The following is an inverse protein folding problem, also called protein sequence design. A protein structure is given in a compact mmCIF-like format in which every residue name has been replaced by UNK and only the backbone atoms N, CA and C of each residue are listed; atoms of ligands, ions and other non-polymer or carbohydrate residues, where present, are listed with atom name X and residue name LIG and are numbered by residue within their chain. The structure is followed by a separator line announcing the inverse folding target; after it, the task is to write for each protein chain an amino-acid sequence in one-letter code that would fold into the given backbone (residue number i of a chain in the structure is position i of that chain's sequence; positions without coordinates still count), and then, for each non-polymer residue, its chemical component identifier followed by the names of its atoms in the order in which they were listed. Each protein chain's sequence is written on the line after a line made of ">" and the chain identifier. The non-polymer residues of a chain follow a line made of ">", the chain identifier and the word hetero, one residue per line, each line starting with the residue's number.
data_IF_620950159142
#
_entry.id   IF_620950159142
#
_cell.length_a   1.000
_cell.length_b   1.000
_cell.length_c   1.000
_cell.angle_alpha   90.00
_cell.angle_beta   90.00
_cell.angle_gamma   90.00
#
_symmetry.space_group_name_H-M   'P 1'
#
loop_
_entity.id
_entity.type
_entity.pdbx_description
1 polymer ?
#
# COMPACT_ATOMS: atom_id res chain seq x y z
N UNK A 1 -60.94 -21.38 -0.81
CA UNK A 1 -59.63 -20.64 -0.25
C UNK A 1 -58.72 -20.81 -1.82
N UNK A 2 -58.49 -19.44 -2.40
CA UNK A 2 -58.01 -19.54 -3.48
C UNK A 2 -57.01 -19.79 -3.65
N UNK A 3 -56.36 -21.31 -4.40
CA UNK A 3 -55.28 -21.76 -4.50
C UNK A 3 -54.00 -20.96 -5.55
N UNK A 4 -53.46 -19.50 -4.65
CA UNK A 4 -52.44 -18.64 -5.35
C UNK A 4 -51.69 -19.53 -6.09
N UNK A 5 -51.56 -19.98 -7.59
CA UNK A 5 -50.60 -20.59 -8.03
C UNK A 5 -49.37 -20.17 -8.04
N UNK A 6 -48.31 -20.87 -8.53
CA UNK A 6 -46.90 -20.20 -8.04
C UNK A 6 -46.34 -19.20 -9.36
N UNK A 7 -46.72 -20.06 -10.27
CA UNK A 7 -46.62 -19.37 -11.88
C UNK A 7 -46.83 -17.87 -11.50
N UNK A 8 -48.72 -17.51 -10.78
CA UNK A 8 -49.52 -16.25 -10.90
C UNK A 8 -48.49 -15.45 -10.09
N UNK A 9 -47.66 -15.84 -8.86
CA UNK A 9 -46.81 -15.06 -7.79
C UNK A 9 -45.83 -14.44 -8.81
N UNK A 10 -45.11 -15.69 -9.39
CA UNK A 10 -44.02 -14.95 -10.39
C UNK A 10 -44.21 -14.21 -11.12
N UNK A 11 -45.17 -14.20 -12.09
CA UNK A 11 -45.50 -13.15 -13.07
C UNK A 11 -46.20 -11.97 -12.29
N UNK A 12 -46.33 -12.13 -10.93
CA UNK A 12 -46.55 -10.81 -10.52
C UNK A 12 -45.27 -10.29 -10.10
N UNK A 13 -44.86 -11.32 -9.39
CA UNK A 13 -43.34 -10.51 -8.74
C UNK A 13 -42.32 -10.19 -9.81
N UNK A 14 -42.08 -9.85 -11.14
CA UNK A 14 -41.41 -9.67 -12.08
C UNK A 14 -42.05 -8.44 -12.82
N UNK A 15 -43.16 -8.30 -12.60
CA UNK A 15 -43.82 -6.88 -13.11
C UNK A 15 -43.40 -5.73 -11.98
N UNK A 16 -42.71 -6.41 -10.52
CA UNK A 16 -42.41 -5.11 -9.80
C UNK A 16 -41.04 -4.80 -10.07
N UNK A 17 -40.82 -3.51 -9.92
CA UNK A 17 -39.92 -2.66 -10.12
C UNK A 17 -39.07 -2.31 -9.05
N UNK A 18 -39.42 -2.63 -7.87
CA UNK A 18 -38.92 -3.40 -6.45
C UNK A 18 -38.60 -4.74 -6.26
N UNK A 19 -39.40 -5.77 -6.72
CA UNK A 19 -38.60 -7.02 -6.67
C UNK A 19 -37.91 -7.16 -7.81
N UNK A 20 -37.84 -6.59 -8.67
CA UNK A 20 -36.62 -7.00 -10.04
C UNK A 20 -35.47 -6.71 -9.20
N UNK A 21 -35.39 -5.38 -8.62
CA UNK A 21 -34.57 -4.71 -7.58
C UNK A 21 -33.41 -5.96 -7.11
N UNK A 22 -35.26 -6.23 -6.06
CA UNK A 22 -34.20 -7.29 -4.93
C UNK A 22 -33.60 -8.37 -5.70
N UNK A 23 -33.89 -9.28 -6.65
CA UNK A 23 -33.51 -9.89 -7.84
C UNK A 23 -32.25 -9.82 -7.87
N UNK A 24 -32.24 -8.70 -8.37
CA UNK A 24 -30.47 -8.27 -9.06
C UNK A 24 -29.66 -8.11 -8.03
N UNK A 25 -30.13 -7.58 -6.80
CA UNK A 25 -28.80 -7.83 -5.80
C UNK A 25 -28.35 -9.00 -5.54
N UNK A 26 -29.90 -10.01 -5.30
CA UNK A 26 -29.32 -11.23 -4.82
C UNK A 26 -28.58 -12.08 -5.66
N UNK A 27 -28.71 -11.75 -6.65
CA UNK A 27 -28.17 -12.69 -8.23
C UNK A 27 -26.21 -11.78 -8.05
N UNK A 28 -26.06 -10.31 -8.00
CA UNK A 28 -24.85 -10.01 -8.00
C UNK A 28 -24.22 -10.84 -6.44
N UNK A 29 -24.90 -10.52 -5.53
CA UNK A 29 -24.16 -10.84 -4.75
C UNK A 29 -23.89 -12.75 -4.60
N UNK A 30 -24.81 -13.67 -5.21
CA UNK A 30 -24.30 -15.00 -5.83
C UNK A 30 -23.36 -15.02 -6.67
N UNK A 31 -23.10 -13.96 -7.34
CA UNK A 31 -21.80 -13.95 -8.66
C UNK A 31 -20.74 -13.83 -7.56
N UNK A 32 -20.53 -12.80 -6.96
CA UNK A 32 -19.48 -11.94 -5.77
C UNK A 32 -19.52 -13.63 -4.99
N UNK A 33 -20.49 -14.10 -4.50
CA UNK A 33 -19.86 -15.58 -3.59
C UNK A 33 -18.65 -16.46 -4.39
N UNK A 34 -19.80 -16.81 -5.61
CA UNK A 34 -18.95 -17.95 -6.62
C UNK A 34 -17.33 -17.07 -6.85
N UNK A 35 -17.02 -15.97 -7.32
CA UNK A 35 -16.16 -15.60 -7.64
C UNK A 35 -14.74 -15.47 -6.90
N UNK A 36 -15.19 -15.34 -5.13
CA UNK A 36 -14.80 -15.34 -3.84
C UNK A 36 -13.79 -16.77 -4.07
N UNK A 37 -15.09 -17.90 -4.09
CA UNK A 37 -14.76 -19.32 -3.83
C UNK A 37 -13.96 -19.67 -5.33
N UNK A 38 -13.99 -18.98 -6.37
CA UNK A 38 -13.07 -19.52 -6.99
C UNK A 38 -11.39 -18.54 -7.04
N UNK A 39 -11.83 -17.81 -7.24
CA UNK A 39 -10.30 -16.79 -6.71
C UNK A 39 -9.61 -17.15 -5.48
N UNK A 40 -10.30 -17.22 -4.57
CA UNK A 40 -9.26 -17.05 -2.72
C UNK A 40 -8.71 -18.42 -2.82
N UNK A 41 -7.50 -18.13 -2.67
CA UNK A 41 -7.28 -19.94 -2.35
C UNK A 41 -7.64 -20.49 -0.95
N UNK A 42 -8.10 -21.23 -0.44
CA UNK A 42 -8.47 -22.26 0.76
C UNK A 42 -6.97 -21.49 1.98
N UNK A 43 -5.92 -21.43 1.59
CA UNK A 43 -4.93 -21.60 2.58
C UNK A 43 -4.88 -20.02 3.14
N UNK A 44 -5.56 -18.99 2.41
CA UNK A 44 -5.83 -17.09 2.42
C UNK A 44 -6.64 -17.62 3.64
N UNK A 45 -7.40 -18.28 4.22
CA UNK A 45 -8.54 -18.18 5.05
C UNK A 45 -7.67 -18.57 6.41
N UNK A 46 -7.01 -19.53 6.55
CA UNK A 46 -6.17 -19.80 7.71
C UNK A 46 -4.89 -18.97 8.11
N UNK A 47 -4.94 -18.24 7.17
CA UNK A 47 -4.12 -16.70 7.74
C UNK A 47 -4.88 -15.68 7.94
N UNK A 48 -6.19 -15.84 7.80
CA UNK A 48 -7.46 -14.60 8.40
C UNK A 48 -6.56 -14.01 9.21
N UNK A 49 -6.71 -14.66 10.23
CA UNK A 49 -6.24 -14.20 11.67
C UNK A 49 -4.72 -14.05 12.20
N UNK A 50 -4.00 -14.09 10.96
CA UNK A 50 -2.44 -13.81 10.90
C UNK A 50 -2.19 -12.72 10.80
N UNK A 51 -1.96 -11.57 11.63
CA UNK A 51 -1.69 -10.29 11.44
C UNK A 51 -0.44 -10.25 10.29
N UNK A 52 0.74 -10.73 10.26
CA UNK A 52 1.73 -10.95 9.72
C UNK A 52 1.44 -11.36 7.77
N UNK A 53 0.31 -11.78 8.09
CA UNK A 53 0.20 -11.89 6.13
C UNK A 53 -0.96 -10.98 5.63
N UNK A 54 -0.87 -9.95 6.28
CA UNK A 54 -1.36 -8.70 6.22
C UNK A 54 -0.30 -7.54 6.47
N UNK A 55 0.54 -7.24 7.10
CA UNK A 55 1.53 -6.22 7.34
C UNK A 55 1.90 -5.16 6.35
N UNK A 56 1.89 -5.68 4.79
CA UNK A 56 2.30 -4.90 3.64
C UNK A 56 0.51 -4.42 3.05
N UNK A 57 -0.28 -4.38 3.65
CA UNK A 57 -1.85 -4.22 3.32
C UNK A 57 -2.42 -3.41 4.62
N UNK A 58 -1.99 -2.19 5.11
CA UNK A 58 -2.45 -1.85 5.98
C UNK A 58 -3.92 -1.00 5.95
N UNK A 59 -4.78 -1.31 7.35
CA UNK A 59 -5.96 -1.19 7.17
C UNK A 59 -6.14 0.03 6.67
N UNK A 60 -5.24 1.30 6.98
CA UNK A 60 -5.16 2.43 6.80
C UNK A 60 -5.41 3.09 5.33
N UNK A 61 -5.15 2.49 4.65
CA UNK A 61 -4.69 2.49 3.33
C UNK A 61 -6.32 2.53 2.30
N UNK A 62 -6.47 4.13 1.92
CA UNK A 62 -7.69 4.47 0.93
C UNK A 62 -7.99 3.52 -0.18
N UNK A 63 -8.96 2.81 -0.21
CA UNK A 63 -8.98 2.30 -1.31
C UNK A 63 -9.22 3.25 -2.52
N UNK A 64 -8.50 2.80 -3.67
CA UNK A 64 -8.04 2.91 -5.34
C UNK A 64 -9.38 3.96 -5.49
N UNK A 65 -10.16 3.42 -5.15
CA UNK A 65 -11.61 3.89 -6.20
C UNK A 65 -12.17 5.15 -5.75
N UNK A 66 -11.71 5.59 -4.61
CA UNK A 66 -11.88 6.94 -3.67
C UNK A 66 -11.75 8.02 -5.10
N UNK A 67 -10.14 7.58 -5.13
CA UNK A 67 -10.26 8.44 -6.47
C UNK A 67 -10.85 8.76 -7.44
N UNK A 68 -11.75 8.19 -7.64
CA UNK A 68 -13.00 8.09 -8.70
C UNK A 68 -13.60 9.26 -8.51
N UNK A 69 -13.85 9.81 -7.23
CA UNK A 69 -14.71 10.80 -6.80
C UNK A 69 -14.60 11.88 -5.79
N UNK A 70 -12.82 11.90 -5.90
CA UNK A 70 -12.23 13.27 -5.87
C UNK A 70 -11.34 13.84 -6.65
N UNK A 71 -11.65 15.21 -6.73
CA UNK A 71 -10.81 15.70 -7.43
C UNK A 71 -9.35 15.73 -7.09
N UNK A 72 -9.01 16.20 -5.45
CA UNK A 72 -7.62 16.00 -5.18
C UNK A 72 -7.29 14.66 -5.64
N UNK A 73 -6.01 14.37 -6.17
CA UNK A 73 -5.84 12.90 -6.19
C UNK A 73 -5.30 12.51 -4.55
N UNK A 74 -5.67 11.17 -3.87
CA UNK A 74 -4.99 10.89 -3.14
C UNK A 74 -4.09 9.73 -3.88
N UNK A 75 -2.57 9.78 -2.72
CA UNK A 75 -1.83 8.82 -3.18
C UNK A 75 -2.20 7.45 -2.83
N UNK A 76 -2.06 5.99 -3.91
CA UNK A 76 -2.97 4.60 -3.62
C UNK A 76 -1.38 4.56 -3.38
N UNK A 77 -2.52 3.04 -2.48
CA UNK A 77 -1.33 1.99 -2.31
C UNK A 77 -0.45 0.84 -3.07
N UNK A 78 1.04 1.13 -2.99
CA UNK A 78 1.83 1.05 -3.80
C UNK A 78 2.74 -0.12 -2.99
N UNK A 79 2.77 -1.35 -3.51
CA UNK A 79 4.17 -2.55 -3.24
C UNK A 79 5.25 -2.20 -4.48
N UNK A 80 6.54 -2.03 -4.07
CA UNK A 80 7.58 -1.91 -4.84
C UNK A 80 8.96 -2.76 -4.76
N UNK A 81 9.02 -4.03 -5.04
CA UNK A 81 9.67 -5.03 -5.07
C UNK A 81 10.73 -5.04 -5.56
N UNK A 82 11.29 -4.22 -6.88
CA UNK A 82 12.17 -4.19 -7.59
C UNK A 82 12.99 -3.03 -7.27
N UNK A 83 14.39 -2.80 -7.01
CA UNK A 83 14.91 -1.82 -6.82
C UNK A 83 15.51 -1.85 -8.01
N UNK A 84 16.25 -0.40 -7.89
CA UNK A 84 17.62 0.06 -8.94
C UNK A 84 18.52 -0.52 -8.21
N UNK A 85 19.12 -1.66 -8.31
CA UNK A 85 20.73 -1.57 -6.92
C UNK A 85 21.86 -0.74 -7.92
N UNK A 86 22.46 -0.17 -7.26
CA UNK A 86 23.43 0.74 -7.61
C UNK A 86 24.59 0.42 -6.60
N UNK A 87 25.61 -0.47 -7.00
CA UNK A 87 27.19 -0.89 -6.05
C UNK A 87 28.00 -0.19 -6.73
N UNK A 88 28.66 0.39 -5.93
CA UNK A 88 29.71 1.41 -6.01
C UNK A 88 31.62 1.06 -4.94
N UNK A 89 32.19 0.37 -5.63
CA UNK A 89 32.99 -0.21 -5.13
C UNK A 89 34.37 0.77 -5.04
N UNK A 90 34.59 1.34 -4.17
CA UNK A 90 36.01 1.84 -3.95
C UNK A 90 36.48 1.68 -2.55
N UNK A 91 36.99 2.72 -1.79
CA UNK A 91 37.91 2.89 -0.21
C UNK A 91 36.69 2.72 0.86
N UNK A 92 35.22 3.18 0.04
CA UNK A 92 34.52 2.53 0.72
C UNK A 92 33.54 1.79 0.07
N UNK A 93 32.73 0.47 0.30
CA UNK A 93 31.78 -0.02 -0.65
C UNK A 93 30.39 0.91 -0.25
N UNK A 94 29.65 1.21 -1.38
CA UNK A 94 28.61 1.59 -1.15
C UNK A 94 27.44 0.57 -2.04
N UNK A 95 26.33 0.15 -1.22
CA UNK A 95 25.23 -0.46 -2.25
C UNK A 95 23.92 0.58 -1.47
N UNK A 96 23.46 0.80 -2.80
CA UNK A 96 22.43 1.63 -2.52
C UNK A 96 20.91 0.82 -3.83
N UNK A 97 20.21 0.74 -2.68
CA UNK A 97 19.16 0.40 -3.22
C UNK A 97 17.71 1.97 -3.71
N UNK A 98 17.20 1.68 -4.81
CA UNK A 98 16.88 3.10 -5.50
C UNK A 98 15.37 2.68 -5.72
N UNK A 99 14.38 2.96 -4.86
CA UNK A 99 12.90 3.16 -6.17
C UNK A 99 12.30 4.44 -6.43
N UNK A 100 12.01 4.61 -7.82
CA UNK A 100 11.89 5.17 -8.47
C UNK A 100 10.24 5.56 -8.73
N UNK A 101 9.42 6.67 -8.36
CA UNK A 101 7.95 6.26 -8.64
C UNK A 101 7.89 7.46 -9.49
N UNK A 102 6.69 7.30 -10.65
CA UNK A 102 6.29 8.67 -11.39
C UNK A 102 4.71 9.31 -10.37
N UNK A 103 5.21 10.25 -9.60
CA UNK A 103 4.36 11.11 -8.79
C UNK A 103 2.88 11.58 -9.27
N UNK A 104 1.83 11.27 -9.39
CA UNK A 104 0.62 11.92 -10.33
C UNK A 104 -0.29 12.31 -9.00
N UNK A 105 0.00 12.42 -7.84
CA UNK A 105 -1.37 12.77 -6.65
C UNK A 105 -0.71 14.36 -6.22
N UNK A 106 -2.15 14.60 -5.28
CA UNK A 106 -2.02 15.81 -5.38
C UNK A 106 -1.76 16.03 -3.50
N UNK A 107 -1.62 14.91 -2.83
CA UNK A 107 -1.17 14.83 -1.33
C UNK A 107 0.17 14.12 -1.57
N UNK A 108 0.78 14.18 -0.17
CA UNK A 108 2.08 13.12 0.27
C UNK A 108 1.20 11.56 0.65
N UNK A 109 2.11 10.85 0.74
CA UNK A 109 1.64 9.37 0.92
C UNK A 109 1.32 9.66 3.03
N UNK A 110 0.57 8.77 3.23
CA UNK A 110 0.27 8.58 4.74
C UNK A 110 1.33 8.37 5.73
N UNK A 111 2.02 6.77 4.83
CA UNK A 111 2.84 6.40 5.90
C UNK A 111 3.28 5.11 4.28
N UNK A 112 4.54 4.70 5.43
CA UNK A 112 5.35 3.50 4.56
C UNK A 112 6.64 2.63 5.38
N UNK A 113 6.58 1.64 4.12
CA UNK A 113 6.87 0.63 5.79
C UNK A 113 8.29 0.50 4.34
N UNK A 114 9.60 0.17 5.18
CA UNK A 114 10.78 -0.40 4.26
C UNK A 114 10.76 -1.81 4.48
N UNK A 115 11.28 -2.52 4.17
CA UNK A 115 11.48 -4.40 4.45
C UNK A 115 12.85 -4.35 3.52
N UNK A 116 13.72 -5.09 4.28
CA UNK A 116 15.52 -5.61 3.44
C UNK A 116 15.41 -6.39 4.38
N UNK A 117 16.08 -7.28 3.37
CA UNK A 117 17.58 -8.42 3.54
C UNK A 117 18.80 -8.09 2.93
N UNK A 118 19.67 -7.94 4.11
CA UNK A 118 21.13 -7.87 3.85
C UNK A 118 22.20 -8.94 4.28
N UNK A 119 23.14 -9.02 3.79
CA UNK A 119 23.72 -10.29 3.75
C UNK A 119 24.90 -8.95 4.16
N UNK A 120 25.88 -9.06 5.12
CA UNK A 120 27.08 -8.17 5.81
C UNK A 120 27.82 -8.56 6.60
N UNK A 121 29.10 -8.77 6.95
CA UNK A 121 29.83 -8.73 8.04
C UNK A 121 30.84 -7.47 8.51
N UNK A 122 31.16 -7.53 9.62
CA UNK A 122 31.61 -6.32 10.47
C UNK A 122 30.83 -5.39 10.76
N UNK A 123 31.31 -3.99 10.71
CA UNK A 123 30.31 -3.07 11.28
C UNK A 123 29.77 -2.27 9.74
N UNK A 124 28.69 -2.35 9.35
CA UNK A 124 27.68 -1.20 8.31
C UNK A 124 26.55 -0.42 8.92
N UNK A 125 26.76 0.59 8.37
CA UNK A 125 25.75 1.81 8.54
C UNK A 125 24.60 1.78 7.08
N UNK A 126 23.32 1.27 8.08
CA UNK A 126 21.99 1.85 7.05
C UNK A 126 22.28 3.06 6.83
N UNK A 127 21.84 3.46 5.91
CA UNK A 127 21.05 4.99 5.68
C UNK A 127 19.82 4.87 4.38
N UNK A 128 18.74 5.76 5.04
CA UNK A 128 17.74 5.59 4.03
C UNK A 128 17.16 6.83 4.12
N UNK A 129 17.15 7.60 2.80
CA UNK A 129 16.70 8.39 2.35
C UNK A 129 16.04 8.67 1.53
N UNK A 130 14.99 9.89 1.56
CA UNK A 130 13.78 10.27 0.00
C UNK A 130 14.10 11.43 -0.54
N UNK A 131 14.15 11.31 -1.62
CA UNK A 131 14.11 12.26 -2.83
C UNK A 131 12.97 13.18 -2.96
N UNK A 132 12.69 14.42 -2.68
CA UNK A 132 11.81 15.00 -2.93
C UNK A 132 11.45 15.29 -4.46
N UNK A 133 10.75 16.15 -5.15
CA UNK A 133 10.12 16.21 -6.29
C UNK A 133 10.67 17.27 -6.46
N UNK A 134 11.74 18.08 -5.48
CA UNK A 134 12.46 19.41 -5.49
C UNK A 134 13.78 19.01 -5.36
N UNK A 135 13.78 18.03 -6.19
CA UNK A 135 15.24 17.41 -6.10
C UNK A 135 16.36 16.95 -4.97
N UNK A 136 15.51 17.72 -3.66
CA UNK A 136 16.46 17.75 -2.48
C UNK A 136 16.26 16.69 -1.53
N UNK A 137 17.55 16.06 -0.74
CA UNK A 137 17.43 14.87 -0.34
C UNK A 137 17.08 15.09 1.26
N UNK A 138 16.42 14.11 1.86
CA UNK A 138 16.45 14.41 3.00
C UNK A 138 16.69 13.11 4.05
N UNK A 139 17.71 12.99 4.57
CA UNK A 139 17.93 11.73 5.47
C UNK A 139 16.41 11.59 6.39
N UNK A 140 16.15 9.91 6.52
CA UNK A 140 14.95 9.70 7.10
C UNK A 140 15.63 8.90 8.64
N UNK A 141 16.66 8.20 7.89
CA UNK A 141 17.24 7.41 9.24
C UNK A 141 18.78 6.90 8.83
N UNK A 142 19.44 7.09 10.01
CA UNK A 142 20.99 6.85 9.91
C UNK A 142 20.75 6.02 11.22
N UNK A 143 21.54 4.46 10.86
CA UNK A 143 21.78 4.03 11.86
C UNK A 143 23.02 2.20 11.78
N UNK A 144 24.02 2.48 12.76
CA UNK A 144 24.88 0.85 12.32
C UNK A 144 23.86 -0.37 12.87
N UNK A 145 24.43 -1.49 12.12
CA UNK A 145 23.88 -2.40 11.96
C UNK A 145 24.27 -3.70 13.02
N UNK A 146 23.92 -4.23 13.65
CA UNK A 146 25.04 -4.98 14.67
C UNK A 146 26.13 -5.20 13.93
N UNK A 147 27.12 -5.18 14.99
CA UNK A 147 28.07 -5.87 14.06
C UNK A 147 28.01 -7.57 14.55
N UNK A 148 28.97 -8.05 13.20
CA UNK A 148 28.84 -9.64 13.48
C UNK A 148 30.44 -9.85 12.47
N UNK A 149 30.96 -10.73 13.44
CA UNK A 149 32.45 -11.18 12.73
C UNK A 149 32.41 -12.21 12.02
N UNK A 150 31.20 -12.81 11.44
CA UNK A 150 30.81 -13.97 10.25
C UNK A 150 30.06 -13.20 9.61
N UNK A 151 29.76 -13.50 7.95
CA UNK A 151 28.67 -13.22 7.01
C UNK A 151 26.98 -13.81 7.85
N UNK A 152 26.64 -12.69 8.37
CA UNK A 152 25.39 -13.08 8.40
C UNK A 152 24.12 -12.84 7.37
N UNK A 153 23.21 -12.64 7.38
CA UNK A 153 21.49 -12.14 7.09
C UNK A 153 20.94 -11.60 7.87
N UNK A 154 20.67 -9.96 8.09
CA UNK A 154 20.15 -9.35 8.62
C UNK A 154 18.70 -8.93 7.92
N UNK A 155 17.19 -9.17 8.33
CA UNK A 155 16.45 -9.18 7.81
C UNK A 155 15.68 -7.60 9.33
N UNK A 156 15.12 -7.04 8.62
CA UNK A 156 14.66 -5.96 9.00
C UNK A 156 13.23 -4.73 8.09
N UNK A 157 12.22 -4.50 9.33
CA UNK A 157 11.61 -3.75 8.73
C UNK A 157 11.11 -2.52 9.55
N UNK A 158 11.26 -1.60 8.70
CA UNK A 158 10.79 0.01 9.20
C UNK A 158 9.86 0.62 8.93
N UNK A 159 9.28 0.89 10.22
CA UNK A 159 7.65 1.63 9.35
C UNK A 159 7.89 3.23 9.94
N UNK A 160 7.16 4.10 9.60
CA UNK A 160 7.19 5.46 9.41
C UNK A 160 6.59 5.86 10.37
N UNK A 161 6.03 4.99 11.31
CA UNK A 161 5.61 5.52 12.83
C UNK A 161 6.44 4.88 13.64
N UNK A 162 7.82 4.73 13.43
CA UNK A 162 9.17 4.43 14.18
C UNK A 162 9.68 6.02 15.19
N UNK A 163 9.73 5.74 16.76
CA UNK A 163 10.07 6.54 16.91
C UNK A 163 11.05 7.70 16.57
N UNK A 164 12.18 7.14 15.96
CA UNK A 164 13.23 7.64 15.19
C UNK A 164 12.99 8.03 14.06
N UNK A 165 11.65 7.79 13.55
CA UNK A 165 11.62 8.97 12.05
C UNK A 165 10.21 9.33 11.80
N UNK A 166 9.50 9.12 12.75
CA UNK A 166 7.98 9.74 12.79
C UNK A 166 8.34 11.33 13.12
N UNK A 167 8.85 11.79 13.47
CA UNK A 167 9.34 14.04 13.46
C UNK A 167 9.64 13.74 12.50
N UNK A 168 10.83 13.04 11.72
CA UNK A 168 11.18 14.02 10.71
C UNK A 168 10.43 13.55 9.31
N UNK A 169 9.44 12.20 9.49
CA UNK A 169 8.47 12.52 8.35
C UNK A 169 7.37 13.07 8.18
N UNK A 170 6.89 13.66 9.48
CA UNK A 170 5.57 14.26 9.84
C UNK A 170 6.77 16.07 9.47
N UNK A 171 7.63 16.46 9.08
CA UNK A 171 8.34 17.60 8.66
C UNK A 171 8.33 17.11 7.18
N UNK A 172 8.69 16.10 6.86
CA UNK A 172 8.38 16.11 5.21
C UNK A 172 7.47 16.21 4.93
N UNK A 173 5.86 15.81 5.14
CA UNK A 173 4.92 15.88 4.99
C UNK A 173 4.67 16.97 4.51
N UNK A 174 4.53 18.05 5.93
CA UNK A 174 4.61 19.37 5.80
C UNK A 174 4.94 20.05 4.68
N UNK A 175 6.13 20.39 4.28
CA UNK A 175 6.83 20.63 3.42
C UNK A 175 6.74 20.76 1.89
N UNK A 176 6.62 18.92 1.83
CA UNK A 176 5.90 18.06 0.87
C UNK A 176 4.43 18.92 -0.03
N UNK A 177 3.64 19.22 0.82
CA UNK A 177 2.18 19.44 0.53
C UNK A 177 2.22 20.75 0.11
N UNK A 178 3.43 21.62 1.04
CA UNK A 178 3.66 22.94 0.16
C UNK A 178 4.11 22.92 -0.82
N UNK A 179 4.69 22.30 -1.12
CA UNK A 179 5.47 22.04 -2.91
C UNK A 179 4.28 21.77 -4.12
N UNK A 180 3.58 20.93 -3.49
CA UNK A 180 2.51 20.20 -4.65
C UNK A 180 1.49 21.64 -4.94
N UNK A 181 0.93 22.02 -3.67
CA UNK A 181 0.32 23.33 -3.82
C UNK A 181 0.84 24.68 -4.76
N UNK A 182 2.22 24.49 -4.36
CA UNK A 182 3.03 25.58 -5.08
C UNK A 182 3.01 25.10 -6.55
N UNK A 183 3.16 24.16 -6.89
CA UNK A 183 3.15 24.18 -8.79
C UNK A 183 1.85 23.58 -9.25
N UNK A 184 0.57 23.06 -9.08
CA UNK A 184 -0.43 23.42 -8.78
C UNK A 184 -1.24 25.07 -8.86
N UNK A 185 -0.96 25.47 -8.45
CA UNK A 185 -1.45 26.86 -7.95
C UNK A 185 -0.90 27.62 -9.78
N UNK A 186 0.43 27.25 -9.97
CA UNK A 186 1.08 28.40 -11.47
C UNK A 186 0.88 27.40 -13.10
N UNK A 187 -0.40 26.70 -13.15
CA UNK A 187 -0.90 26.04 -13.89
C UNK A 187 -2.44 26.78 -14.12
#
# INVERSE_FOLDING_TARGET
>A
MSNVSSSEIKREFVKSKIGLIGIGILASLIILSMIAVITIPIDTFKQWNNPGSWISYPKTAVPAWVNYFTTEKIPEHLIMDKPTAITKDGIISLASHQFGIQYHYDDFPSDFIYEFNVEYSGSQLLQISVIRPDQSQILLLSRSLPHSDTKIVHHERIFSTDNSIKKIFKFIFLKWNSIIKTYQAKI
#
